data_IF_281425925136
#
_entry.id   IF_281425925136
#
_cell.length_a   1.000
_cell.length_b   1.000
_cell.length_c   1.000
_cell.angle_alpha   90.00
_cell.angle_beta   90.00
_cell.angle_gamma   90.00
#
_symmetry.space_group_name_H-M   'P 1'
#
loop_
_entity.id
_entity.type
_entity.pdbx_description
1 polymer ?
#
# COMPACT_ATOMS: atom_id res chain seq x y z
N UNK A 1 15.97 2.03 23.85
CA UNK A 1 16.91 1.02 23.40
C UNK A 1 16.78 1.30 22.06
N UNK A 2 17.82 0.93 20.97
CA UNK A 2 18.33 0.91 19.79
C UNK A 2 18.24 -0.85 19.68
N UNK A 3 17.29 -1.18 18.16
CA UNK A 3 17.87 -2.65 18.12
C UNK A 3 18.81 -2.79 17.46
N UNK A 4 19.57 -3.30 17.42
CA UNK A 4 21.35 -3.59 17.08
C UNK A 4 20.89 -4.08 15.61
N UNK A 5 21.52 -3.88 14.65
CA UNK A 5 21.55 -4.88 13.06
C UNK A 5 20.22 -4.15 12.68
N UNK A 6 19.25 -3.22 12.81
CA UNK A 6 18.17 -2.89 12.32
C UNK A 6 18.29 -2.65 11.02
N UNK A 7 19.00 -2.47 10.40
CA UNK A 7 19.10 -2.03 8.90
C UNK A 7 19.42 -3.51 7.81
N UNK A 8 20.18 -4.42 8.66
CA UNK A 8 20.10 -5.89 8.28
C UNK A 8 19.08 -7.06 8.26
N UNK A 9 18.10 -6.43 9.42
CA UNK A 9 16.85 -7.23 10.00
C UNK A 9 16.04 -6.81 8.95
N UNK A 10 15.67 -5.30 8.51
CA UNK A 10 14.89 -4.54 7.55
C UNK A 10 15.17 -5.03 6.23
N UNK A 11 16.59 -5.27 5.76
CA UNK A 11 16.62 -6.18 4.40
C UNK A 11 16.03 -7.34 4.46
N UNK A 12 16.41 -8.50 5.50
CA UNK A 12 16.18 -9.29 5.20
C UNK A 12 14.29 -9.52 5.34
N UNK A 13 13.74 -8.85 6.26
CA UNK A 13 12.41 -8.71 5.94
C UNK A 13 12.02 -8.79 4.28
N UNK A 14 12.49 -7.57 4.03
CA UNK A 14 12.07 -7.18 2.66
C UNK A 14 12.49 -7.90 1.65
N UNK A 15 13.60 -9.02 1.81
CA UNK A 15 14.01 -10.20 0.70
C UNK A 15 12.84 -11.29 1.11
N UNK A 16 12.61 -11.50 2.60
CA UNK A 16 11.55 -12.72 2.69
C UNK A 16 9.98 -12.21 2.35
N UNK A 17 9.48 -11.23 2.78
CA UNK A 17 8.19 -10.61 1.61
C UNK A 17 8.45 -10.71 0.29
N UNK A 18 9.64 -11.01 -0.49
CA UNK A 18 9.23 -10.87 -1.78
C UNK A 18 9.34 -12.58 -2.42
N UNK A 19 10.45 -13.45 -1.51
CA UNK A 19 10.84 -14.41 -1.95
C UNK A 19 9.94 -15.59 -1.54
N UNK A 20 9.84 -15.23 -0.01
CA UNK A 20 8.51 -16.47 0.25
C UNK A 20 7.09 -15.98 0.63
N UNK A 21 7.03 -14.35 1.03
CA UNK A 21 5.50 -14.31 0.71
C UNK A 21 4.68 -14.19 -0.47
N UNK A 22 5.00 -13.33 -0.94
CA UNK A 22 4.51 -13.58 -2.62
C UNK A 22 5.45 -14.20 -3.78
N UNK A 23 6.39 -14.53 -3.42
CA UNK A 23 7.45 -15.49 -4.62
C UNK A 23 7.65 -15.32 -6.12
N UNK A 24 8.15 -13.46 -5.73
CA UNK A 24 8.12 -13.28 -7.25
C UNK A 24 9.54 -13.75 -8.01
N UNK A 25 8.79 -14.05 -9.43
CA UNK A 25 9.82 -14.44 -10.50
C UNK A 25 9.74 -14.01 -11.47
N UNK A 26 10.82 -13.87 -12.38
CA UNK A 26 11.09 -13.23 -13.79
C UNK A 26 9.48 -12.69 -14.53
N UNK A 27 9.29 -11.50 -14.57
CA UNK A 27 8.40 -11.20 -15.49
C UNK A 27 7.29 -11.03 -14.67
N UNK A 28 7.09 -11.19 -13.47
CA UNK A 28 5.95 -10.94 -12.47
C UNK A 28 5.71 -9.28 -12.42
N UNK A 29 4.42 -8.87 -12.19
CA UNK A 29 4.37 -7.09 -11.97
C UNK A 29 3.98 -7.27 -10.35
N UNK A 30 4.86 -6.55 -9.54
CA UNK A 30 4.40 -6.36 -7.98
C UNK A 30 3.43 -4.85 -7.69
N UNK A 31 2.62 -5.33 -6.86
CA UNK A 31 2.01 -3.93 -6.67
C UNK A 31 2.26 -4.08 -5.18
N UNK A 32 2.40 -2.72 -4.53
CA UNK A 32 3.27 -2.74 -3.52
C UNK A 32 2.22 -1.33 -3.12
N UNK A 33 2.00 -1.34 -2.09
CA UNK A 33 0.75 -0.79 -0.90
C UNK A 33 1.13 -0.31 0.46
N UNK A 34 2.06 0.59 1.00
CA UNK A 34 2.99 0.98 1.51
C UNK A 34 2.46 2.68 2.38
N UNK A 35 2.64 2.98 3.74
CA UNK A 35 2.77 4.42 4.01
C UNK A 35 4.31 5.25 3.75
N UNK A 36 4.23 6.32 3.22
CA UNK A 36 5.32 7.02 3.38
C UNK A 36 6.47 7.18 4.17
N UNK A 37 5.90 7.73 5.31
CA UNK A 37 7.17 6.86 6.40
C UNK A 37 8.12 5.54 6.46
N UNK A 38 7.66 4.47 5.90
CA UNK A 38 8.04 3.21 5.57
C UNK A 38 8.95 3.68 4.33
N UNK A 39 8.97 4.61 3.81
CA UNK A 39 10.13 4.87 2.65
C UNK A 39 11.00 3.96 2.46
N UNK A 40 12.24 4.06 3.35
CA UNK A 40 13.37 2.80 3.70
C UNK A 40 13.25 1.54 3.06
N UNK A 41 11.89 0.81 3.87
CA UNK A 41 11.36 -0.39 3.58
C UNK A 41 11.47 -0.87 1.93
N UNK A 42 10.25 0.23 1.83
CA UNK A 42 9.90 -0.07 0.66
C UNK A 42 11.00 -0.23 -0.88
N UNK A 43 12.10 0.67 -0.50
CA UNK A 43 13.03 0.54 -1.24
C UNK A 43 13.67 -0.58 -1.60
N UNK A 44 13.64 -1.23 -0.57
CA UNK A 44 14.17 -2.60 -0.43
C UNK A 44 13.53 -3.55 -0.46
N UNK A 45 12.15 -3.24 -0.75
CA UNK A 45 11.18 -4.55 -1.01
C UNK A 45 11.14 -4.16 -2.45
N UNK A 46 11.15 -3.36 -3.36
CA UNK A 46 11.05 -2.95 -4.93
C UNK A 46 12.55 -3.20 -4.81
N UNK A 47 13.67 -3.33 -4.34
CA UNK A 47 14.91 -3.96 -5.23
C UNK A 47 15.33 -5.05 -5.03
N UNK A 48 14.84 -5.80 -3.56
CA UNK A 48 14.44 -7.41 -3.79
C UNK A 48 13.62 -8.16 -5.08
N UNK A 49 12.34 -7.07 -5.47
CA UNK A 49 11.52 -7.28 -5.96
C UNK A 49 12.22 -7.36 -7.73
N UNK A 50 12.75 -6.56 -8.34
CA UNK A 50 13.76 -6.36 -9.21
C UNK A 50 14.57 -7.45 -9.31
N UNK A 51 15.81 -7.52 -8.21
CA UNK A 51 16.59 -8.67 -8.14
C UNK A 51 15.96 -9.83 -8.29
N UNK A 52 14.87 -10.22 -8.20
CA UNK A 52 14.19 -11.76 -8.90
C UNK A 52 13.30 -11.13 -10.20
N UNK A 53 13.80 -10.56 -11.05
CA UNK A 53 13.19 -10.30 -12.24
C UNK A 53 11.72 -9.78 -12.60
N UNK A 54 11.46 -9.40 -11.39
CA UNK A 54 9.92 -8.59 -11.33
C UNK A 54 10.15 -7.39 -12.25
N UNK A 55 9.16 -7.51 -13.53
CA UNK A 55 9.30 -6.95 -15.30
C UNK A 55 8.85 -5.51 -14.63
N UNK A 56 7.54 -5.37 -13.43
CA UNK A 56 7.06 -3.86 -13.07
C UNK A 56 6.92 -4.25 -11.61
N UNK A 57 7.29 -2.67 -10.81
CA UNK A 57 6.79 -3.00 -9.50
C UNK A 57 6.20 -1.31 -9.57
N UNK A 58 5.04 -1.42 -9.08
CA UNK A 58 4.39 -0.32 -8.97
C UNK A 58 4.56 -0.08 -7.23
N UNK A 59 4.01 1.26 -7.08
CA UNK A 59 4.08 1.65 -5.06
C UNK A 59 2.90 2.62 -5.02
N UNK A 60 1.81 2.44 -4.20
CA UNK A 60 0.89 3.24 -3.91
C UNK A 60 1.33 3.79 -2.54
N UNK A 61 1.78 4.71 -2.44
CA UNK A 61 1.68 4.99 -1.21
C UNK A 61 0.66 6.03 -0.71
N UNK A 62 0.47 5.41 0.65
CA UNK A 62 -0.50 5.89 1.50
C UNK A 62 -0.13 7.09 2.58
N UNK A 63 -0.50 8.08 3.13
CA UNK A 63 -0.53 8.84 4.01
C UNK A 63 -1.36 9.44 5.17
N UNK A 64 -1.40 9.04 6.55
CA UNK A 64 -2.07 8.99 7.62
C UNK A 64 -3.21 10.28 7.39
N UNK A 65 -1.99 11.43 7.59
CA UNK A 65 -2.34 12.89 7.64
C UNK A 65 -3.35 13.54 6.66
N UNK A 66 -3.49 13.17 4.79
CA UNK A 66 -3.53 12.83 4.20
C UNK A 66 -4.96 12.31 4.10
N UNK A 67 -4.91 11.31 4.47
CA UNK A 67 -6.57 10.41 4.78
C UNK A 67 -7.44 11.05 5.55
N UNK A 68 -6.78 11.34 6.80
CA UNK A 68 -7.58 12.15 7.87
C UNK A 68 -8.15 13.49 7.90
N UNK A 69 -7.24 14.43 6.54
CA UNK A 69 -7.74 15.22 5.82
C UNK A 69 -9.00 15.11 4.81
N UNK A 70 -8.81 14.32 4.28
CA UNK A 70 -9.61 13.95 2.96
C UNK A 70 -10.96 13.39 3.61
N UNK A 71 -10.76 12.60 4.74
CA UNK A 71 -11.92 12.40 5.89
C UNK A 71 -12.76 13.23 6.03
N UNK A 72 -12.13 14.65 6.76
CA UNK A 72 -12.25 15.94 7.47
C UNK A 72 -13.04 16.67 6.20
N UNK A 73 -12.47 16.71 5.04
CA UNK A 73 -13.01 18.24 4.15
C UNK A 73 -13.19 17.59 2.65
N UNK A 74 -13.25 16.01 2.25
CA UNK A 74 -13.21 16.30 1.06
C UNK A 74 -15.15 16.56 0.75
N UNK A 75 -15.68 16.41 -0.07
CA UNK A 75 -17.25 16.76 -0.32
C UNK A 75 -17.14 15.41 -0.74
N UNK A 76 -18.30 15.05 -0.04
CA UNK A 76 -19.23 13.74 0.10
C UNK A 76 -19.47 13.21 -1.11
N UNK A 77 -20.15 13.70 -2.24
CA UNK A 77 -20.07 13.46 -3.45
C UNK A 77 -18.79 12.87 -4.51
N UNK A 78 -17.57 13.32 -3.64
CA UNK A 78 -16.50 12.56 -4.59
C UNK A 78 -15.78 11.58 -3.19
N UNK A 79 -16.18 11.83 -2.19
CA UNK A 79 -15.62 10.92 -1.19
C UNK A 79 -16.15 9.48 -1.16
N UNK A 80 -17.55 9.38 -1.53
CA UNK A 80 -18.25 8.62 -1.56
C UNK A 80 -18.53 7.72 -3.48
N UNK A 81 -17.71 8.07 -3.98
CA UNK A 81 -17.45 8.07 -5.47
C UNK A 81 -16.35 7.67 -5.87
N UNK A 82 -15.98 6.26 -6.01
CA UNK A 82 -14.98 5.78 -6.77
C UNK A 82 -14.38 6.18 -8.09
N UNK A 83 -13.75 6.74 -8.71
CA UNK A 83 -14.19 7.56 -10.05
C UNK A 83 -12.87 5.97 -10.76
N UNK A 84 -13.06 6.18 -12.36
CA UNK A 84 -12.82 4.69 -12.80
C UNK A 84 -11.60 5.01 -12.89
N UNK A 85 -10.57 5.55 -12.98
CA UNK A 85 -9.54 5.39 -13.15
C UNK A 85 -8.88 4.22 -12.33
N UNK A 86 -9.18 4.60 -10.62
CA UNK A 86 -9.12 3.75 -9.55
C UNK A 86 -9.23 1.98 -9.79
N UNK A 87 -10.77 2.08 -10.76
CA UNK A 87 -10.99 0.75 -11.35
C UNK A 87 -9.98 0.07 -12.50
N UNK A 88 -9.90 0.87 -13.49
CA UNK A 88 -8.92 0.72 -14.55
C UNK A 88 -7.02 0.25 -14.08
N UNK A 89 -7.27 0.67 -12.62
CA UNK A 89 -5.52 0.44 -12.09
C UNK A 89 -5.72 -1.13 -11.99
N UNK A 90 -6.96 -1.35 -11.17
CA UNK A 90 -7.81 -3.11 -10.34
C UNK A 90 -7.25 -3.74 -11.75
N UNK A 91 -8.28 -3.49 -12.72
CA UNK A 91 -8.61 -4.23 -14.14
C UNK A 91 -6.87 -4.48 -14.20
N UNK A 92 -5.64 -3.76 -14.65
CA UNK A 92 -4.56 -3.68 -15.00
C UNK A 92 -4.21 -4.68 -13.88
N UNK A 93 -3.97 -4.49 -13.00
CA UNK A 93 -3.54 -5.37 -12.20
C UNK A 93 -4.00 -6.81 -11.96
N UNK A 94 -5.16 -6.52 -12.47
CA UNK A 94 -5.79 -8.32 -12.71
C UNK A 94 -5.36 -9.17 -13.72
N UNK A 95 -5.54 -8.00 -14.70
CA UNK A 95 -4.59 -8.69 -16.21
C UNK A 95 -3.54 -9.31 -16.12
N UNK A 96 -2.52 -8.73 -15.44
CA UNK A 96 -0.91 -8.70 -15.14
C UNK A 96 -0.32 -9.90 -13.99
N UNK A 97 -1.55 -10.65 -13.56
CA UNK A 97 -1.73 -11.36 -12.12
C UNK A 97 -0.75 -10.57 -11.14
N UNK A 98 -0.80 -9.59 -10.97
CA UNK A 98 0.41 -8.36 -9.99
C UNK A 98 0.30 -9.36 -8.42
N UNK A 99 1.47 -9.64 -8.17
CA UNK A 99 1.51 -9.82 -6.69
C UNK A 99 1.59 -8.59 -5.82
N UNK A 100 0.55 -9.13 -4.84
CA UNK A 100 0.42 -7.19 -3.88
C UNK A 100 0.43 -8.39 -2.66
N UNK A 101 1.88 -6.41 -1.97
CA UNK A 101 2.54 -6.54 -0.88
C UNK A 101 1.52 -5.49 -0.16
N UNK A 102 1.23 -5.66 0.85
CA UNK A 102 0.41 -4.44 1.91
C UNK A 102 1.27 -4.21 3.05
N UNK A 103 1.80 -3.07 3.47
CA UNK A 103 2.70 -3.01 4.37
C UNK A 103 1.69 -2.04 5.58
N UNK A 104 1.20 -2.46 6.30
CA UNK A 104 0.08 -2.13 7.37
C UNK A 104 1.26 -1.16 8.40
N UNK A 105 1.19 -0.11 8.66
CA UNK A 105 1.83 0.80 9.68
C UNK A 105 0.53 2.20 9.62
N UNK A 106 -0.63 1.83 9.18
CA UNK A 106 -1.42 3.14 9.89
C UNK A 106 -1.59 3.27 11.72
N UNK A 107 -1.48 4.62 12.08
CA UNK A 107 -1.59 4.82 13.45
C UNK A 107 -3.35 4.43 13.50
N UNK A 108 -3.71 3.94 14.81
CA UNK A 108 -4.91 3.04 14.64
C UNK A 108 -6.07 3.66 15.38
N UNK A 109 -5.34 5.22 15.22
CA UNK A 109 -6.27 6.22 16.14
C UNK A 109 -6.17 7.30 15.50
N UNK A 110 -5.40 7.39 13.51
CA UNK A 110 -5.26 8.01 12.45
C UNK A 110 -7.07 9.31 12.85
N UNK A 111 -8.11 8.28 12.61
CA UNK A 111 -9.41 9.01 12.19
C UNK A 111 -10.24 9.03 13.81
N UNK A 112 -9.59 9.15 14.83
CA UNK A 112 -10.13 9.48 16.00
C UNK A 112 -11.02 11.17 15.84
N UNK A 113 -12.25 11.07 16.51
CA UNK A 113 -13.18 12.18 16.49
C UNK A 113 -13.45 12.49 15.22
N UNK A 114 -13.25 11.79 14.19
CA UNK A 114 -14.15 12.69 13.05
C UNK A 114 -15.35 11.53 12.78
N UNK A 115 -16.44 12.22 11.94
CA UNK A 115 -17.67 11.21 12.36
C UNK A 115 -17.57 9.55 11.60
N UNK A 116 -18.03 9.23 12.61
CA UNK A 116 -18.67 7.71 12.08
C UNK A 116 -19.34 7.22 10.85
N UNK A 117 -19.88 8.25 10.79
CA UNK A 117 -21.52 7.78 9.24
C UNK A 117 -20.17 7.91 8.07
N UNK A 118 -19.62 9.01 8.14
CA UNK A 118 -18.76 9.72 7.22
C UNK A 118 -17.57 8.53 6.91
N UNK A 119 -17.16 7.66 7.77
CA UNK A 119 -15.89 6.77 7.75
C UNK A 119 -16.80 5.67 7.17
N UNK A 120 -17.65 5.51 7.76
CA UNK A 120 -18.46 3.77 6.87
C UNK A 120 -19.15 4.01 5.57
N UNK A 121 -19.15 5.24 5.28
CA UNK A 121 -19.44 5.16 4.31
C UNK A 121 -18.67 5.64 2.91
N UNK A 122 -17.70 5.86 3.27
CA UNK A 122 -16.30 5.89 2.30
C UNK A 122 -16.20 4.25 2.50
N UNK A 123 -15.99 3.33 3.62
CA UNK A 123 -15.83 1.70 3.44
C UNK A 123 -16.31 1.43 2.73
N UNK A 124 -17.65 1.67 2.71
CA UNK A 124 -19.06 0.94 2.03
C UNK A 124 -18.54 1.48 0.29
N UNK A 125 -18.32 2.31 0.19
CA UNK A 125 -18.06 2.86 -1.33
C UNK A 125 -16.97 2.36 -2.11
N UNK A 126 -15.50 1.91 -1.15
CA UNK A 126 -14.48 1.39 -1.56
C UNK A 126 -14.74 -0.20 -1.62
N UNK A 127 -15.69 -1.01 -1.04
CA UNK A 127 -15.82 -2.51 -0.91
C UNK A 127 -16.62 -2.80 -2.00
N UNK A 128 -17.68 -2.11 -2.92
CA UNK A 128 -18.42 -2.20 -3.91
C UNK A 128 -17.92 -2.24 -5.08
#
# INVERSE_FOLDING_TARGET
MTLPNFDKSLKQYAELAVDIGVAVKPGDTVYLQIAVDQAKLAQLIVAAAYDRGAAEVQVQWHDDLIKRLDMAHMATSRLYNIPDFIKGQFDYWVDHNAKRITVISADPDNLAGLDPQRIANYQNAFNQ
#
